data_IF_832106858677
#
_entry.id   IF_832106858677
#
_cell.length_a   1.000
_cell.length_b   1.000
_cell.length_c   1.000
_cell.angle_alpha   90.00
_cell.angle_beta   90.00
_cell.angle_gamma   90.00
#
_symmetry.space_group_name_H-M   'P 1'
#
loop_
_entity.id
_entity.type
_entity.pdbx_description
1 polymer ?
#
# COMPACT_ATOMS: atom_id res chain seq x y z
N UNK A 1 13.42 9.39 -16.11
CA UNK A 1 12.53 8.20 -16.27
C UNK A 1 11.41 7.86 -15.08
N UNK A 2 10.20 7.17 -16.27
CA UNK A 2 8.97 7.59 -14.96
C UNK A 2 9.23 6.23 -14.49
N UNK A 3 8.54 6.42 -12.66
CA UNK A 3 8.78 4.90 -12.07
C UNK A 3 7.67 4.31 -12.24
N UNK A 4 6.52 5.10 -12.13
CA UNK A 4 5.01 4.32 -12.18
C UNK A 4 4.73 4.35 -13.57
N UNK A 5 4.00 3.27 -14.58
CA UNK A 5 3.33 3.38 -15.70
C UNK A 5 2.08 4.34 -15.98
N UNK A 6 1.56 4.08 -14.26
CA UNK A 6 -0.03 4.58 -14.49
C UNK A 6 0.15 6.33 -14.77
N UNK A 7 -0.60 7.28 -15.04
CA UNK A 7 -0.82 8.72 -14.88
C UNK A 7 -0.92 8.82 -13.40
N UNK A 8 -0.41 9.18 -12.96
CA UNK A 8 -0.26 10.11 -11.28
C UNK A 8 -0.26 11.28 -11.19
N UNK A 9 -0.74 11.98 -10.47
CA UNK A 9 -0.08 13.53 -10.29
C UNK A 9 0.91 13.56 -8.89
N UNK A 10 1.10 14.45 -8.58
CA UNK A 10 2.09 14.52 -7.36
C UNK A 10 1.92 13.56 -6.00
N UNK A 11 0.52 13.63 -5.53
CA UNK A 11 0.13 13.37 -4.63
C UNK A 11 -0.01 11.81 -4.59
N UNK A 12 -0.48 11.34 -5.55
CA UNK A 12 -0.50 9.66 -5.91
C UNK A 12 0.22 9.06 -6.40
N UNK A 13 1.75 10.06 -6.85
CA UNK A 13 2.95 9.70 -7.31
C UNK A 13 4.06 9.04 -5.51
N UNK A 14 3.34 9.96 -4.57
CA UNK A 14 3.98 9.66 -3.51
C UNK A 14 3.15 9.06 -2.78
N UNK A 15 1.64 8.31 -3.01
CA UNK A 15 0.61 7.64 -2.30
C UNK A 15 1.24 6.23 -2.98
N UNK A 16 1.82 5.94 -4.22
CA UNK A 16 2.35 4.89 -5.09
C UNK A 16 3.89 4.62 -3.83
N UNK A 17 4.62 5.55 -3.73
CA UNK A 17 6.08 5.85 -3.54
C UNK A 17 5.79 4.62 -2.05
N UNK A 18 4.92 5.81 -1.18
CA UNK A 18 4.69 4.92 -0.11
C UNK A 18 4.27 3.36 -0.03
N UNK A 19 3.94 3.17 -0.62
CA UNK A 19 2.93 1.40 -0.82
C UNK A 19 4.72 1.06 -1.12
N UNK A 20 5.31 1.36 -1.96
CA UNK A 20 6.77 0.29 -2.46
C UNK A 20 7.58 0.59 -1.09
N UNK A 21 7.89 1.43 -0.22
CA UNK A 21 8.68 2.25 0.62
C UNK A 21 8.18 1.02 1.52
N UNK A 22 6.86 0.86 1.93
CA UNK A 22 6.58 -0.26 3.04
C UNK A 22 6.72 -1.38 2.45
N UNK A 23 6.38 -1.91 1.06
CA UNK A 23 6.77 -3.06 0.54
C UNK A 23 8.26 -3.18 0.97
N UNK A 24 9.36 -2.68 0.92
CA UNK A 24 10.69 -2.95 0.63
C UNK A 24 10.92 -2.91 2.63
N UNK A 25 10.62 -2.21 3.20
CA UNK A 25 10.55 -2.49 4.37
C UNK A 25 10.17 -3.27 5.41
N UNK A 26 8.77 -3.65 4.82
CA UNK A 26 8.34 -4.90 5.94
C UNK A 26 8.35 -6.33 5.14
N UNK A 27 9.21 -6.17 3.93
CA UNK A 27 8.93 -7.86 3.25
C UNK A 27 10.71 -8.16 2.71
N UNK A 28 11.24 -6.69 2.92
CA UNK A 28 12.89 -6.77 2.33
C UNK A 28 13.11 -7.18 0.86
N UNK A 29 12.29 -6.88 0.36
CA UNK A 29 12.63 -6.89 -1.32
C UNK A 29 13.26 -5.63 -2.10
N UNK A 30 13.39 -5.35 -2.65
CA UNK A 30 13.82 -4.30 -3.56
C UNK A 30 13.13 -3.03 -4.09
N UNK A 31 13.32 -2.02 -3.75
CA UNK A 31 12.39 -1.05 -4.13
C UNK A 31 12.00 -0.81 -5.74
N UNK A 32 12.85 -1.67 -6.64
CA UNK A 32 12.34 -1.80 -8.11
C UNK A 32 11.32 -2.95 -7.76
N UNK A 33 11.96 -3.69 -7.47
CA UNK A 33 10.56 -4.73 -7.04
C UNK A 33 9.42 -4.33 -6.57
N UNK A 34 9.34 -4.08 -5.79
CA UNK A 34 8.00 -3.44 -5.45
C UNK A 34 7.20 -2.38 -6.50
N UNK A 35 8.04 -1.53 -7.17
CA UNK A 35 7.42 -0.95 -8.19
C UNK A 35 7.09 -1.41 -9.30
N UNK A 36 7.97 -2.77 -9.46
CA UNK A 36 7.21 -3.17 -10.81
C UNK A 36 6.11 -4.23 -10.23
N UNK A 37 5.50 -4.76 -8.88
CA UNK A 37 4.89 -5.14 -8.08
C UNK A 37 3.24 -4.09 -8.60
N UNK A 38 3.48 -2.81 -8.61
CA UNK A 38 2.78 -1.85 -8.38
C UNK A 38 1.97 -1.67 -9.85
N UNK A 39 3.40 -1.47 -10.51
CA UNK A 39 3.16 -1.48 -12.23
C UNK A 39 2.52 -2.72 -12.66
N UNK A 40 2.46 -3.88 -12.51
CA UNK A 40 2.10 -5.02 -12.88
C UNK A 40 0.66 -5.08 -12.05
N UNK A 41 -0.11 -4.59 -11.37
CA UNK A 41 -1.34 -4.51 -10.90
C UNK A 41 -2.24 -3.35 -11.01
N UNK A 42 -1.41 -2.17 -11.29
CA UNK A 42 -2.46 -1.09 -11.68
C UNK A 42 -2.21 -0.37 -13.26
N UNK A 43 -1.11 -1.03 -14.08
CA UNK A 43 -0.83 -0.05 -15.52
C UNK A 43 -1.88 0.20 -16.53
N UNK A 44 -3.20 -0.60 -16.40
CA UNK A 44 -4.18 -0.19 -16.97
C UNK A 44 -5.13 0.40 -16.06
N UNK A 45 -5.14 0.60 -14.98
CA UNK A 45 -6.24 1.86 -13.59
C UNK A 45 -5.75 2.89 -14.19
N UNK A 46 -7.11 3.72 -13.73
CA UNK A 46 -6.77 5.21 -13.99
C UNK A 46 -7.31 5.97 -12.39
N UNK A 47 -6.24 7.03 -12.31
CA UNK A 47 -6.63 7.71 -10.65
C UNK A 47 -7.29 8.90 -11.10
N UNK A 48 -8.22 9.46 -10.36
CA UNK A 48 -8.00 10.87 -9.86
C UNK A 48 -7.17 11.23 -8.95
N UNK A 49 -7.36 12.73 -9.20
CA UNK A 49 -6.35 13.40 -8.30
C UNK A 49 -6.56 13.36 -6.76
N UNK A 50 -5.27 13.24 -6.59
CA UNK A 50 -5.11 13.41 -5.21
C UNK A 50 -5.95 14.11 -4.07
N UNK A 51 -6.89 13.25 -3.21
CA UNK A 51 -6.36 12.11 -2.76
C UNK A 51 -7.81 11.39 -3.78
N UNK A 52 -7.52 10.47 -4.40
CA UNK A 52 -8.22 9.18 -4.79
C UNK A 52 -8.54 8.46 -4.28
N UNK A 53 -9.68 7.24 -4.59
CA UNK A 53 -10.33 6.27 -3.76
C UNK A 53 -9.54 5.11 -2.91
N UNK A 54 -8.89 4.79 -3.60
CA UNK A 54 -7.37 4.18 -3.57
C UNK A 54 -6.82 4.45 -2.23
N UNK A 55 -7.02 5.87 -2.10
CA UNK A 55 -6.03 6.71 -0.92
C UNK A 55 -7.36 6.94 0.69
N UNK A 56 -8.32 5.81 0.35
CA UNK A 56 -9.02 5.06 1.57
C UNK A 56 -8.45 4.34 2.23
N UNK A 57 -7.39 3.02 1.71
CA UNK A 57 -7.07 2.10 2.42
C UNK A 57 -5.37 2.55 2.38
N UNK A 58 -4.60 1.86 3.56
CA UNK A 58 -3.40 2.42 4.29
C UNK A 58 -2.32 1.91 3.17
N UNK A 59 -1.28 2.49 2.91
CA UNK A 59 -0.21 1.35 2.03
C UNK A 59 -0.07 0.66 2.63
N UNK A 60 0.17 0.06 3.83
CA UNK A 60 0.06 -1.53 4.39
C UNK A 60 -1.03 -2.50 3.93
N UNK A 61 -2.66 -2.24 3.65
CA UNK A 61 -3.38 -2.99 3.21
C UNK A 61 -3.03 -3.22 1.34
N UNK A 62 -2.71 -2.23 0.50
CA UNK A 62 -1.90 -2.65 -0.65
C UNK A 62 -1.04 -3.20 -0.55
N UNK A 63 0.28 -3.17 0.21
CA UNK A 63 1.42 -3.76 0.38
C UNK A 63 0.89 -5.13 0.33
N UNK A 64 0.44 -6.03 1.15
CA UNK A 64 -0.07 -7.23 2.03
C UNK A 64 -0.44 -8.03 0.57
N UNK A 65 -1.65 -6.54 0.17
CA UNK A 65 -2.30 -7.18 -0.98
C UNK A 65 -1.83 -7.67 -2.83
N UNK A 66 -0.70 -6.94 -2.70
CA UNK A 66 0.30 -6.97 -3.91
C UNK A 66 1.50 -7.72 -3.36
N UNK A 67 1.75 -8.36 -2.63
CA UNK A 67 2.54 -9.66 -1.91
C UNK A 67 2.36 -10.84 -1.58
N UNK A 68 1.30 -10.97 -0.76
CA UNK A 68 1.05 -12.47 -0.78
C UNK A 68 0.12 -12.60 -1.49
N UNK A 69 -0.46 -14.04 -2.15
CA UNK A 69 -1.72 -14.36 -2.54
C UNK A 69 -2.62 -14.81 -1.36
N UNK A 70 -4.14 -14.74 -2.07
CA UNK A 70 -5.12 -15.01 -1.11
C UNK A 70 -4.90 -16.35 -0.71
N UNK A 71 -5.27 -16.76 0.67
CA UNK A 71 -5.30 -17.98 1.18
C UNK A 71 -6.36 -18.90 0.29
N UNK A 72 -6.34 -20.21 0.25
CA UNK A 72 -6.55 -21.23 -0.50
C UNK A 72 -7.95 -21.59 -0.61
N UNK A 73 -9.25 -20.64 0.48
CA UNK A 73 -10.23 -20.39 0.82
C UNK A 73 -10.80 -19.24 -0.09
N UNK A 74 -9.99 -18.66 -0.81
CA UNK A 74 -9.72 -16.95 -1.83
C UNK A 74 -10.18 -15.86 -0.79
N UNK A 75 -9.80 -16.10 0.85
CA UNK A 75 -9.80 -14.69 1.82
C UNK A 75 -8.45 -14.38 1.58
N UNK A 76 -8.43 -12.87 2.04
CA UNK A 76 -7.12 -12.18 2.21
C UNK A 76 -6.52 -12.85 3.43
N UNK A 77 -5.20 -12.83 3.32
CA UNK A 77 -4.26 -12.73 4.52
C UNK A 77 -4.83 -12.21 5.43
N UNK A 78 -4.51 -12.98 6.88
CA UNK A 78 -5.21 -12.05 7.91
C UNK A 78 -3.89 -10.88 8.59
N UNK A 79 -3.69 -9.77 7.65
CA UNK A 79 -2.28 -8.78 7.65
C UNK A 79 -2.76 -8.06 9.10
N UNK A 80 -3.91 -7.51 9.06
CA UNK A 80 -4.06 -6.89 10.07
C UNK A 80 -4.53 -7.39 11.89
N UNK A 81 -4.14 -8.67 11.84
CA UNK A 81 -3.84 -9.46 13.19
C UNK A 81 -2.32 -9.39 13.62
N UNK A 82 -2.04 -8.71 15.04
CA UNK A 82 -0.59 -8.67 15.13
C UNK A 82 -0.13 -10.20 15.07
N UNK A 83 -0.83 -11.15 15.94
CA UNK A 83 -0.38 -12.43 16.07
C UNK A 83 -0.65 -13.46 14.88
N UNK A 84 -1.30 -13.09 14.04
CA UNK A 84 -1.66 -13.77 13.01
C UNK A 84 0.02 -14.61 12.39
N UNK A 85 0.10 -16.07 12.17
CA UNK A 85 0.74 -16.97 11.35
C UNK A 85 0.70 -16.87 10.28
N UNK A 86 2.08 -16.03 10.06
CA UNK A 86 2.07 -15.93 8.40
C UNK A 86 3.43 -16.89 7.52
N UNK A 87 3.45 -18.06 8.20
CA UNK A 87 4.24 -19.07 8.12
C UNK A 87 3.57 -19.29 6.66
N UNK A 88 2.22 -20.11 6.77
CA UNK A 88 1.61 -20.55 5.86
C UNK A 88 1.31 -19.46 4.73
N UNK A 89 1.68 -18.37 4.04
CA UNK A 89 1.21 -17.50 3.61
C UNK A 89 2.16 -17.15 2.35
N UNK A 90 1.77 -17.47 0.80
CA UNK A 90 2.36 -17.94 -0.59
C UNK A 90 2.84 -16.29 -0.37
N UNK A 91 3.65 -16.20 -1.11
CA UNK A 91 4.05 -15.11 -1.67
C UNK A 91 3.58 -15.18 -3.54
N UNK A 92 3.55 -14.16 -3.93
CA UNK A 92 2.85 -13.98 -5.27
C UNK A 92 4.36 -13.64 -5.94
N UNK A 93 4.27 -14.25 -7.16
CA UNK A 93 5.61 -14.53 -8.22
C UNK A 93 5.69 -12.99 -8.10
N UNK A 94 7.02 -12.28 -8.42
CA UNK A 94 7.22 -10.17 -8.89
C UNK A 94 7.01 -10.89 -10.74
N UNK A 95 6.55 -9.82 -11.10
CA UNK A 95 7.02 -9.77 -12.44
C UNK A 95 8.17 -10.12 -13.11
N UNK A 96 7.68 -10.86 -14.28
CA UNK A 96 9.11 -11.48 -14.86
C UNK A 96 10.25 -9.80 -15.41
N UNK A 97 11.94 -10.46 -14.72
CA UNK A 97 12.75 -9.28 -14.77
C UNK A 97 12.73 -8.80 -16.44
N UNK A 98 12.79 -8.08 -16.81
CA UNK A 98 13.38 -7.40 -18.09
C UNK A 98 11.81 -7.32 -18.63
N UNK A 99 10.72 -7.40 -18.23
CA UNK A 99 8.92 -6.99 -18.27
C UNK A 99 9.07 -5.50 -18.11
N UNK A 100 8.23 -4.76 -19.48
CA UNK A 100 7.99 -3.09 -19.40
C UNK A 100 8.01 -2.56 -17.50
N UNK A 101 6.97 -3.61 -16.63
CA UNK A 101 7.07 -3.73 -15.60
C UNK A 101 7.97 -2.67 -14.78
N UNK A 102 9.35 -3.16 -15.02
CA UNK A 102 10.83 -3.28 -14.32
C UNK A 102 10.88 -1.89 -14.67
N UNK A 103 11.03 -0.61 -14.25
CA UNK A 103 11.12 0.84 -15.10
C UNK A 103 12.56 1.43 -14.10
N UNK A 104 12.35 0.73 -13.09
CA UNK A 104 13.83 0.88 -12.13
C UNK A 104 15.18 -0.29 -12.23
N UNK A 105 16.38 0.48 -12.22
CA UNK A 105 17.42 -0.36 -12.03
C UNK A 105 17.36 -1.35 -10.58
N UNK A 106 17.43 -2.28 -10.37
CA UNK A 106 17.36 -3.19 -9.57
C UNK A 106 18.03 -2.58 -8.06
N UNK A 107 19.15 -2.10 -7.99
CA UNK A 107 19.99 -1.15 -7.20
C UNK A 107 19.34 -0.05 -6.82
N UNK A 108 18.00 0.73 -7.70
CA UNK A 108 17.27 2.13 -6.66
C UNK A 108 16.68 1.79 -5.84
N UNK A 109 16.93 3.26 -5.26
CA UNK A 109 16.65 3.31 -3.74
C UNK A 109 15.82 4.16 -3.78
N UNK A 110 14.58 4.12 -2.82
CA UNK A 110 13.93 5.07 -2.80
C UNK A 110 13.67 6.36 -2.98
N UNK A 111 12.98 7.31 -2.95
CA UNK A 111 13.31 8.75 -3.12
C UNK A 111 13.00 8.92 -1.88
N UNK A 112 13.50 9.96 -0.86
CA UNK A 112 13.36 10.48 0.24
C UNK A 112 11.34 10.86 0.08
N UNK A 113 10.83 10.92 1.47
CA UNK A 113 9.42 11.42 1.33
C UNK A 113 9.10 13.26 1.06
N UNK A 114 8.47 12.94 0.21
CA UNK A 114 7.72 14.58 0.07
C UNK A 114 7.18 15.03 1.62
N UNK A 115 7.95 16.02 2.34
CA UNK A 115 7.54 16.39 3.37
C UNK A 115 5.62 17.31 3.11
N UNK A 116 4.69 17.34 3.66
CA UNK A 116 3.61 17.76 3.09
C UNK A 116 2.43 17.68 2.15
N UNK A 117 3.37 16.51 1.43
CA UNK A 117 2.45 16.04 0.13
C UNK A 117 1.25 14.71 0.55
N UNK A 118 1.46 14.31 1.55
CA UNK A 118 0.81 13.06 1.90
C UNK A 118 0.20 13.87 3.76
N UNK A 119 -1.35 14.06 3.87
CA UNK A 119 -2.26 14.17 4.76
C UNK A 119 -1.51 14.09 6.33
N UNK A 120 -1.10 14.64 6.90
CA UNK A 120 -1.00 14.27 8.30
C UNK A 120 -2.46 13.83 9.23
N UNK A 121 -2.48 12.85 8.94
CA UNK A 121 -4.20 12.54 9.40
C UNK A 121 -4.15 10.96 9.26
N UNK A 122 -3.22 10.06 9.90
CA UNK A 122 -3.52 8.62 10.03
C UNK A 122 -3.53 8.67 11.53
N UNK A 123 -4.15 7.91 12.59
CA UNK A 123 -3.60 8.40 13.75
C UNK A 123 -2.41 7.41 13.75
N UNK A 124 -1.82 8.55 14.84
CA UNK A 124 -0.52 8.24 15.21
C UNK A 124 -0.43 6.86 15.85
N UNK A 125 0.10 5.93 15.67
CA UNK A 125 0.19 4.10 16.39
C UNK A 125 0.28 4.94 17.73
N UNK A 126 -0.53 5.24 18.64
CA UNK A 126 -0.84 5.71 20.11
C UNK A 126 -1.94 6.51 20.51
N UNK A 127 -2.80 7.10 19.70
CA UNK A 127 -3.57 7.68 19.92
C UNK A 127 -5.48 6.64 19.88
N UNK A 128 -5.47 5.25 20.44
CA UNK A 128 -6.31 4.76 19.77
C UNK A 128 -7.07 4.90 21.49
N UNK A 129 -7.52 5.69 21.93
CA UNK A 129 -8.15 6.08 23.52
C UNK A 129 -9.22 4.80 23.23
N UNK A 130 -9.00 4.01 23.86
CA UNK A 130 -10.64 2.98 23.54
C UNK A 130 -11.82 3.77 23.97
N UNK A 131 -13.03 3.68 23.17
CA UNK A 131 -14.12 4.14 23.40
C UNK A 131 -14.79 3.49 25.16
N UNK A 132 -14.58 4.05 26.12
CA UNK A 132 -15.28 3.56 27.36
C UNK A 132 -16.47 2.47 26.79
N UNK A 133 -16.45 1.65 27.53
CA UNK A 133 -17.77 0.41 27.12
C UNK A 133 -18.79 1.01 27.17
N UNK A 134 -18.94 1.95 28.23
CA UNK A 134 -20.43 2.52 28.67
C UNK A 134 -20.54 3.77 27.93
N UNK A 135 -20.23 4.50 26.68
CA UNK A 135 -20.17 5.43 26.12
C UNK A 135 -21.44 5.26 25.51
N UNK A 136 -22.87 6.17 25.31
CA UNK A 136 -23.98 6.15 24.92
C UNK A 136 -23.71 6.37 23.31
N UNK A 137 -24.55 5.42 22.40
CA UNK A 137 -24.34 5.66 21.06
C UNK A 137 -25.20 6.97 20.94
N UNK A 138 -25.17 7.85 20.20
CA UNK A 138 -25.76 8.75 19.43
C UNK A 138 -26.17 8.91 18.14
N UNK A 139 -27.43 8.99 17.85
CA UNK A 139 -28.29 8.34 16.36
C UNK A 139 -28.34 10.27 15.92
N UNK A 140 -27.35 10.88 15.96
CA UNK A 140 -27.06 12.14 15.19
C UNK A 140 -26.68 11.85 14.03
N UNK A 141 -27.17 11.35 12.91
CA UNK A 141 -26.37 11.28 11.37
C UNK A 141 -27.43 11.42 10.70
N UNK A 142 -28.44 11.84 10.68
CA UNK A 142 -29.58 12.29 9.71
C UNK A 142 -29.80 13.80 9.64
N UNK A 143 -29.26 15.34 9.11
CA UNK A 143 -29.43 16.27 8.61
C UNK A 143 -28.81 16.23 7.53
#
# INVERSE_FOLDING_TARGET
MREFLMDLDAGMEEFFRDIARFMTDEFGIPYAEAVARLNAAFERSRFDPYPDIMCHESPRYWGFGLYFRRLPDGREVPWWEPDADRSGWEIKDPPPPGTHHWTLPIDAEPPPPVPGLLRPGGPEPGLYRPVPEDAPYSEDWRS
#
